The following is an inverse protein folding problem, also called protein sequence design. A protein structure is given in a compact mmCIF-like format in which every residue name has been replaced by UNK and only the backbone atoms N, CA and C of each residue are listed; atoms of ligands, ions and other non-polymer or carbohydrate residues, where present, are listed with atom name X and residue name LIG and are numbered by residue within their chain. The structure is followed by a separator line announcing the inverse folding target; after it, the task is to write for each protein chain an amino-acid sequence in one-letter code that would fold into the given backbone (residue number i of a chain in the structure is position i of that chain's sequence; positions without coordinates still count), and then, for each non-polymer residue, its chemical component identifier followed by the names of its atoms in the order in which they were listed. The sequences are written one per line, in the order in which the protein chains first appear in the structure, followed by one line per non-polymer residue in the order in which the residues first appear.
data_IF_465756679639
#
_entry.id   IF_465756679639
#
_cell.length_a   1.000
_cell.length_b   1.000
_cell.length_c   1.000
_cell.angle_alpha   90.00
_cell.angle_beta   90.00
_cell.angle_gamma   90.00
#
_symmetry.space_group_name_H-M   'P 1'
#
loop_
_entity.id
_entity.type
_entity.pdbx_description
1 polymer ?
#
# COMPACT_ATOMS: atom_id res chain seq x y z
N UNK A 1 -10.74 4.27 -4.27
CA UNK A 1 -11.33 2.64 -3.17
C UNK A 1 -10.51 3.37 -2.29
N UNK A 2 -11.40 3.11 -0.91
CA UNK A 2 -10.71 3.96 0.59
C UNK A 2 -10.27 2.33 1.60
N UNK A 3 -9.40 2.82 2.17
CA UNK A 3 -9.05 1.93 3.23
C UNK A 3 -9.78 2.21 4.60
N UNK A 4 -10.46 1.41 4.88
CA UNK A 4 -11.30 1.19 6.37
C UNK A 4 -10.95 0.28 7.40
N UNK A 5 -10.55 0.80 8.41
CA UNK A 5 -9.97 -0.28 9.28
C UNK A 5 -10.77 0.08 10.57
N UNK A 6 -10.50 -0.96 11.73
CA UNK A 6 -10.73 -0.88 13.23
C UNK A 6 -10.35 0.62 13.85
N UNK A 7 -11.45 0.76 14.71
CA UNK A 7 -11.24 2.51 15.33
C UNK A 7 -10.40 2.39 16.52
N UNK A 8 -10.14 0.90 17.17
CA UNK A 8 -9.67 0.47 18.39
C UNK A 8 -8.01 1.03 18.00
N UNK A 9 -7.99 -0.52 16.77
CA UNK A 9 -6.58 -0.19 16.25
C UNK A 9 -5.76 0.77 15.53
N UNK A 10 -6.63 1.89 15.10
CA UNK A 10 -6.29 2.82 14.79
C UNK A 10 -6.01 4.29 15.97
N UNK A 11 -6.43 3.85 16.95
CA UNK A 11 -6.20 4.64 18.13
C UNK A 11 -5.16 4.23 18.90
N UNK A 12 -4.61 3.21 18.73
CA UNK A 12 -3.38 2.37 19.19
C UNK A 12 -2.13 2.36 18.49
N UNK A 13 -2.47 2.71 17.13
CA UNK A 13 -1.55 2.74 15.95
C UNK A 13 -1.49 4.06 15.24
N UNK A 14 -1.01 5.50 15.91
CA UNK A 14 -1.42 6.37 15.06
C UNK A 14 -0.15 6.68 14.21
N UNK A 15 0.77 5.81 13.64
CA UNK A 15 1.42 5.86 12.87
C UNK A 15 0.47 4.61 11.73
N UNK A 16 0.59 4.00 11.94
CA UNK A 16 -0.15 3.26 10.65
C UNK A 16 -1.81 3.95 10.21
N UNK A 17 -2.44 4.59 11.14
CA UNK A 17 -3.59 5.56 10.53
C UNK A 17 -3.19 6.44 9.69
N UNK A 18 -1.90 7.23 10.04
CA UNK A 18 -1.68 8.32 9.36
C UNK A 18 -0.92 7.94 7.86
N UNK A 19 -0.28 6.76 7.92
CA UNK A 19 -0.05 5.71 6.43
C UNK A 19 -1.29 5.61 5.53
N UNK A 20 -2.04 4.87 6.56
CA UNK A 20 -3.78 4.69 5.33
C UNK A 20 -4.43 5.79 4.94
N UNK A 21 -3.89 7.01 5.68
CA UNK A 21 -4.20 8.34 5.39
C UNK A 21 -3.67 8.45 3.76
N UNK A 22 -2.58 8.06 3.90
CA UNK A 22 -1.71 8.69 2.68
C UNK A 22 -1.76 7.96 1.81
N UNK A 23 -1.48 6.71 1.79
CA UNK A 23 -1.52 5.49 0.53
C UNK A 23 -2.27 5.83 -0.61
N UNK A 24 -2.24 5.99 -1.82
CA UNK A 24 -2.68 5.83 -2.89
C UNK A 24 -2.64 5.38 -3.71
N UNK A 25 -2.80 4.17 -4.35
CA UNK A 25 -2.29 3.27 -5.66
C UNK A 25 -3.39 3.71 -6.97
N UNK A 26 -2.38 4.72 -7.81
CA UNK A 26 -3.30 4.84 -9.35
C UNK A 26 -4.03 3.74 -9.87
N UNK A 27 -5.36 4.37 -10.22
CA UNK A 27 -6.18 3.28 -10.58
C UNK A 27 -5.70 1.87 -11.87
N UNK A 28 -4.81 2.96 -12.54
CA UNK A 28 -3.68 2.45 -14.04
C UNK A 28 -3.01 1.04 -13.24
N UNK A 29 -2.37 1.52 -12.29
CA UNK A 29 -1.54 -0.05 -11.98
C UNK A 29 -2.45 -0.86 -10.96
N UNK A 30 -3.62 -0.51 -10.47
CA UNK A 30 -4.83 -1.42 -10.24
C UNK A 30 -4.86 -2.28 -10.75
N UNK A 31 -5.16 -1.42 -12.26
CA UNK A 31 -5.88 -2.77 -13.82
C UNK A 31 -4.73 -3.33 -14.11
N UNK A 32 -3.49 -2.71 -14.17
CA UNK A 32 -2.34 -3.92 -14.72
C UNK A 32 -1.81 -4.74 -13.39
N UNK A 33 -1.87 -4.74 -12.40
CA UNK A 33 -2.50 -6.37 -11.24
C UNK A 33 -3.36 -7.08 -11.96
N UNK A 34 -4.42 -6.20 -11.91
CA UNK A 34 -5.41 -7.51 -11.95
C UNK A 34 -5.04 -8.02 -13.19
N UNK A 35 -4.89 -7.20 -14.64
CA UNK A 35 -4.61 -8.40 -15.57
C UNK A 35 -3.24 -9.49 -15.41
N UNK A 36 -2.29 -9.45 -14.77
CA UNK A 36 -1.42 -10.39 -14.23
C UNK A 36 -2.16 -11.46 -13.62
N UNK A 37 -2.77 -10.90 -12.80
CA UNK A 37 -3.51 -12.10 -12.33
C UNK A 37 -4.47 -12.89 -12.90
N UNK A 38 -5.25 -11.97 -13.83
CA UNK A 38 -5.89 -13.29 -15.17
C UNK A 38 -5.06 -13.88 -15.92
N UNK A 39 -3.75 -13.22 -16.78
CA UNK A 39 -3.43 -14.12 -17.37
C UNK A 39 -2.36 -15.37 -16.64
N UNK A 40 -2.19 -15.78 -14.83
CA UNK A 40 -1.85 -16.82 -14.33
C UNK A 40 -0.74 -16.58 -13.20
N UNK A 41 -0.83 -15.44 -13.11
CA UNK A 41 0.14 -14.62 -11.56
C UNK A 41 -0.59 -14.39 -10.47
N UNK A 42 -1.31 -15.62 -10.39
CA UNK A 42 -2.54 -15.44 -9.19
C UNK A 42 -2.03 -16.35 -8.04
N UNK A 43 -0.82 -16.62 -7.99
CA UNK A 43 -0.67 -17.00 -5.94
C UNK A 43 -0.33 -16.17 -5.78
N UNK A 44 -0.33 -16.36 -3.95
CA UNK A 44 0.62 -15.55 -3.24
C UNK A 44 1.44 -15.16 -3.04
N UNK A 45 2.65 -15.52 -3.68
CA UNK A 45 3.78 -15.20 -4.20
C UNK A 45 3.87 -14.22 -4.95
N UNK A 46 3.22 -14.67 -5.85
CA UNK A 46 3.16 -13.68 -7.50
C UNK A 46 2.33 -12.50 -6.96
N UNK A 47 1.51 -12.34 -6.14
CA UNK A 47 0.79 -11.14 -5.47
C UNK A 47 2.26 -10.34 -5.10
N UNK A 48 2.02 -10.88 -4.05
CA UNK A 48 3.67 -10.37 -3.20
C UNK A 48 4.21 -10.10 -3.60
N UNK A 49 5.52 -10.61 -4.68
CA UNK A 49 6.24 -10.31 -5.95
C UNK A 49 6.08 -9.04 -6.43
N UNK A 50 4.97 -8.52 -7.07
CA UNK A 50 4.03 -7.47 -7.55
C UNK A 50 4.03 -6.44 -6.87
N UNK A 51 3.78 -6.78 -5.40
CA UNK A 51 3.27 -5.09 -4.72
C UNK A 51 4.89 -4.77 -4.13
N UNK A 52 6.01 -5.86 -4.52
CA UNK A 52 7.25 -5.45 -4.23
C UNK A 52 7.88 -4.58 -5.55
N UNK A 53 7.81 -5.13 -6.92
CA UNK A 53 8.15 -4.85 -7.80
C UNK A 53 7.38 -3.06 -7.91
N UNK A 54 6.05 -3.13 -7.66
CA UNK A 54 5.37 -2.05 -7.51
C UNK A 54 6.07 -1.01 -6.24
N UNK A 55 6.41 -1.40 -5.21
CA UNK A 55 7.43 -0.56 -3.92
C UNK A 55 8.47 0.13 -4.75
N UNK A 56 9.32 -1.23 -5.16
CA UNK A 56 10.62 -0.59 -6.10
C UNK A 56 10.40 0.61 -7.37
N UNK A 57 9.51 0.21 -7.82
CA UNK A 57 9.27 1.39 -9.21
C UNK A 57 9.19 2.48 -8.81
N UNK A 58 8.60 2.87 -7.51
CA UNK A 58 8.03 3.88 -6.79
C UNK A 58 8.06 3.95 -5.21
N UNK A 59 9.84 3.65 -5.23
CA UNK A 59 10.50 3.79 -3.99
C UNK A 59 10.70 5.43 -2.87
N UNK A 60 10.45 6.34 -4.06
CA UNK A 60 10.43 7.88 -3.31
C UNK A 60 9.12 7.82 -2.98
N UNK A 61 7.87 7.56 -3.44
CA UNK A 61 6.49 7.96 -3.09
C UNK A 61 6.08 7.06 -1.86
N UNK A 62 6.77 5.96 -1.71
CA UNK A 62 6.41 4.78 -0.71
C UNK A 62 6.85 5.34 0.70
N UNK A 63 8.47 5.65 0.27
CA UNK A 63 9.20 6.36 1.14
C UNK A 63 8.82 7.02 1.62
N UNK A 64 8.48 8.65 1.01
CA UNK A 64 7.67 9.67 1.33
C UNK A 64 6.36 9.31 2.20
N UNK A 65 5.78 8.71 2.10
CA UNK A 65 4.70 8.33 2.85
C UNK A 65 4.65 7.33 4.09
N UNK A 66 6.27 6.69 4.56
CA UNK A 66 6.85 6.06 5.21
C UNK A 66 7.23 6.70 6.28
N UNK A 67 7.86 8.00 5.79
CA UNK A 67 8.42 8.91 6.52
C UNK A 67 7.49 10.22 7.20
N UNK A 68 6.37 10.27 6.11
CA UNK A 68 5.87 11.06 6.95
C UNK A 68 4.79 10.74 7.95
N UNK A 69 4.18 9.50 7.83
CA UNK A 69 3.47 8.56 8.60
C UNK A 69 4.39 7.99 9.95
N UNK A 70 5.55 8.22 9.96
CA UNK A 70 6.48 8.31 11.50
C UNK A 70 6.28 9.25 12.03
N UNK A 71 6.15 10.49 11.26
CA UNK A 71 5.83 11.75 12.00
C UNK A 71 4.71 11.75 13.32
N UNK A 72 3.66 11.23 12.60
CA UNK A 72 2.56 11.06 13.73
C UNK A 72 2.87 9.99 15.05
N UNK A 73 3.60 9.13 15.01
CA UNK A 73 4.66 8.50 16.24
C UNK A 73 5.00 9.71 17.66
N UNK A 74 5.95 10.33 16.86
CA UNK A 74 6.16 11.28 18.06
C UNK A 74 5.60 11.94 18.73
#
# INVERSE_FOLDING_TARGET
YQIVANKQFLADNPVAKRWFELVKIPLEDVSTESLRIKDGENKPEDIRRHAEEWVEQNQELFDGWIEEAKQAGD
#
